data_IF_943884043683
#
_entry.id   IF_943884043683
#
_cell.length_a   1.000
_cell.length_b   1.000
_cell.length_c   1.000
_cell.angle_alpha   90.00
_cell.angle_beta   90.00
_cell.angle_gamma   90.00
#
_symmetry.space_group_name_H-M   'P 1'
#
loop_
_entity.id
_entity.type
_entity.pdbx_description
1 polymer ?
#
# COMPACT_ATOMS: atom_id res chain seq x y z
N UNK A 1 7.64 63.27 59.47
CA UNK A 1 7.77 62.49 58.28
C UNK A 1 8.85 62.45 57.84
N UNK A 2 9.16 60.55 57.27
CA UNK A 2 10.54 60.41 57.40
C UNK A 2 10.36 59.51 56.15
N UNK A 3 10.58 59.81 55.10
CA UNK A 3 10.96 58.88 53.96
C UNK A 3 11.79 57.51 53.69
N UNK A 4 11.37 56.73 53.74
CA UNK A 4 12.48 55.12 53.62
C UNK A 4 12.18 54.84 52.22
N UNK A 5 13.26 55.36 51.60
CA UNK A 5 13.15 54.04 50.34
C UNK A 5 13.72 52.50 50.49
N UNK A 6 12.65 51.97 50.03
CA UNK A 6 13.25 50.58 49.55
C UNK A 6 13.89 50.21 48.13
N UNK A 7 15.42 49.82 48.67
CA UNK A 7 15.91 49.13 47.43
C UNK A 7 15.73 48.05 47.17
N UNK A 8 15.52 47.16 46.11
CA UNK A 8 15.05 46.19 45.75
C UNK A 8 16.41 45.77 44.74
N UNK A 9 17.52 44.63 45.47
CA UNK A 9 18.16 43.88 45.15
C UNK A 9 17.47 43.06 43.86
N UNK A 10 18.22 43.46 42.17
CA UNK A 10 17.35 42.24 41.31
C UNK A 10 19.18 41.12 41.71
N UNK A 11 18.43 39.98 42.05
CA UNK A 11 19.56 38.60 41.77
C UNK A 11 18.99 38.39 40.08
N UNK A 12 20.14 38.45 39.41
CA UNK A 12 20.51 38.03 37.93
C UNK A 12 20.81 36.37 38.52
N UNK A 13 20.19 35.36 38.30
CA UNK A 13 20.07 33.83 38.14
C UNK A 13 20.15 33.72 36.90
N UNK A 14 21.69 33.19 36.09
CA UNK A 14 22.12 33.11 34.79
C UNK A 14 21.15 31.28 35.07
N UNK A 15 20.57 31.06 34.22
CA UNK A 15 19.82 29.88 33.98
C UNK A 15 20.65 29.00 32.77
N UNK A 16 21.51 28.26 33.33
CA UNK A 16 22.36 27.70 32.25
C UNK A 16 20.52 26.37 31.54
N UNK A 17 20.41 26.77 30.22
CA UNK A 17 19.67 25.88 29.58
C UNK A 17 20.33 24.52 28.84
N UNK A 18 20.70 23.43 29.66
CA UNK A 18 21.39 22.47 29.30
C UNK A 18 20.16 22.51 28.11
N UNK A 19 20.92 22.19 26.79
CA UNK A 19 19.87 22.08 25.32
C UNK A 19 20.44 20.30 25.56
N UNK A 20 19.37 19.51 25.26
CA UNK A 20 19.61 18.02 25.35
C UNK A 20 20.42 17.74 23.56
N UNK A 21 21.30 16.74 23.79
CA UNK A 21 21.96 16.73 22.56
C UNK A 21 21.10 15.74 21.99
N UNK A 22 20.61 16.30 20.58
CA UNK A 22 19.93 15.44 19.57
C UNK A 22 21.17 14.32 18.98
N UNK A 23 20.81 13.44 19.42
CA UNK A 23 21.35 12.50 18.72
C UNK A 23 21.45 12.22 17.24
N UNK A 24 22.31 12.43 17.02
CA UNK A 24 22.16 12.57 15.67
C UNK A 24 21.62 10.84 14.99
N UNK A 25 20.48 10.54 14.43
CA UNK A 25 20.39 9.62 14.13
C UNK A 25 21.25 9.21 12.63
N UNK A 26 22.15 8.35 12.64
CA UNK A 26 22.72 8.20 11.84
C UNK A 26 21.71 7.88 10.44
N UNK A 27 22.23 8.58 9.36
CA UNK A 27 21.39 8.28 8.17
C UNK A 27 21.89 7.11 7.77
N UNK A 28 20.81 6.69 6.96
CA UNK A 28 20.94 5.23 6.42
C UNK A 28 21.76 5.03 5.19
N UNK A 29 22.62 4.63 5.00
CA UNK A 29 23.47 4.32 3.96
C UNK A 29 22.72 4.11 2.98
N UNK A 30 22.21 5.00 2.02
CA UNK A 30 21.25 4.61 1.13
C UNK A 30 22.35 4.78 -0.28
N UNK A 31 23.59 4.15 -0.25
CA UNK A 31 24.52 3.61 -1.61
C UNK A 31 23.44 2.54 -1.68
N UNK A 32 22.94 2.77 -3.39
CA UNK A 32 22.33 1.48 -4.29
C UNK A 32 23.12 0.44 -4.30
N UNK A 33 23.24 -0.86 -3.64
CA UNK A 33 24.34 -2.39 -4.24
C UNK A 33 24.77 -1.73 -5.32
N UNK A 34 25.88 -1.82 -5.66
CA UNK A 34 26.90 -1.69 -7.24
C UNK A 34 26.68 -2.85 -7.76
N UNK A 35 25.50 -2.53 -8.69
CA UNK A 35 24.93 -3.75 -9.74
C UNK A 35 26.55 -4.04 -10.49
N UNK A 36 26.53 -5.04 -10.69
CA UNK A 36 27.84 -5.29 -11.88
C UNK A 36 27.17 -4.36 -12.91
N UNK A 37 28.44 -3.59 -13.66
CA UNK A 37 28.43 -3.25 -15.05
C UNK A 37 27.74 -4.38 -16.04
N UNK A 38 26.61 -3.58 -16.52
CA UNK A 38 25.90 -4.70 -17.84
C UNK A 38 27.48 -5.57 -18.88
N UNK A 39 27.55 -6.66 -19.15
CA UNK A 39 28.56 -6.60 -20.22
C UNK A 39 28.04 -6.03 -21.42
N UNK A 40 28.76 -5.80 -22.23
CA UNK A 40 28.77 -4.58 -23.56
C UNK A 40 27.90 -6.12 -24.25
N UNK A 41 26.56 -5.62 -25.16
CA UNK A 41 25.72 -6.09 -25.86
C UNK A 41 26.24 -6.71 -27.22
N UNK A 42 26.50 -7.91 -27.15
CA UNK A 42 27.31 -8.41 -28.13
C UNK A 42 26.29 -8.79 -29.87
N UNK A 43 25.14 -8.76 -29.80
CA UNK A 43 24.33 -8.45 -30.75
C UNK A 43 22.73 -8.39 -30.62
N UNK A 44 21.99 -7.72 -31.50
CA UNK A 44 20.60 -7.73 -31.55
C UNK A 44 19.99 -9.10 -31.39
N UNK A 45 20.25 -10.36 -31.86
CA UNK A 45 20.04 -11.98 -31.68
C UNK A 45 19.79 -11.91 -30.45
N UNK A 46 21.13 -12.23 -29.40
CA UNK A 46 21.24 -12.83 -28.11
C UNK A 46 21.62 -11.32 -26.86
N UNK A 47 20.77 -10.63 -26.87
CA UNK A 47 20.60 -10.18 -25.35
C UNK A 47 20.10 -10.77 -24.34
N UNK A 48 21.22 -11.02 -23.54
CA UNK A 48 20.86 -10.95 -22.29
C UNK A 48 20.41 -10.34 -21.58
N UNK A 49 19.30 -9.74 -20.86
CA UNK A 49 19.09 -8.43 -20.03
C UNK A 49 19.44 -9.69 -18.84
N UNK A 50 20.32 -8.57 -17.62
CA UNK A 50 20.69 -8.33 -16.54
C UNK A 50 21.24 -10.02 -15.92
N UNK A 51 21.86 -9.95 -14.63
CA UNK A 51 21.80 -11.08 -14.36
C UNK A 51 21.05 -12.01 -13.89
N UNK A 52 21.29 -13.36 -13.93
CA UNK A 52 20.11 -14.24 -13.59
C UNK A 52 19.42 -14.13 -12.51
N UNK A 53 18.11 -13.39 -12.50
CA UNK A 53 17.34 -13.32 -11.61
C UNK A 53 16.86 -14.75 -10.54
N UNK A 54 17.62 -14.32 -9.11
CA UNK A 54 17.34 -15.73 -8.70
C UNK A 54 16.08 -15.16 -7.45
N UNK A 55 15.22 -16.59 -6.74
CA UNK A 55 14.44 -15.97 -5.64
C UNK A 55 15.16 -14.99 -3.92
N UNK A 56 15.17 -14.59 -3.77
CA UNK A 56 15.72 -14.39 -2.96
C UNK A 56 15.66 -15.35 -1.53
N UNK A 57 16.93 -15.47 -0.67
CA UNK A 57 16.88 -16.86 0.14
C UNK A 57 15.84 -16.11 1.50
N UNK A 58 15.47 -15.27 1.54
CA UNK A 58 13.80 -15.16 2.54
C UNK A 58 12.82 -15.89 1.94
N UNK A 59 12.38 -16.01 0.66
CA UNK A 59 11.32 -16.45 0.21
C UNK A 59 11.44 -17.86 0.42
N UNK A 60 12.15 -18.66 0.90
CA UNK A 60 12.05 -19.83 1.31
C UNK A 60 11.84 -20.25 2.65
N UNK A 61 10.48 -21.00 3.04
CA UNK A 61 10.03 -21.38 4.47
C UNK A 61 11.30 -21.94 5.30
N UNK A 62 11.24 -21.14 6.32
CA UNK A 62 12.54 -21.68 7.38
C UNK A 62 11.72 -21.73 8.89
N UNK A 63 11.15 -22.73 9.09
CA UNK A 63 10.82 -23.44 10.62
C UNK A 63 11.25 -23.39 11.77
N UNK A 64 12.67 -23.01 11.60
CA UNK A 64 13.72 -22.48 12.73
C UNK A 64 12.89 -21.01 13.45
N UNK A 65 12.12 -20.28 12.25
CA UNK A 65 12.05 -18.52 12.99
C UNK A 65 10.52 -18.68 13.30
N UNK A 66 10.06 -17.68 14.04
CA UNK A 66 8.99 -17.69 14.72
C UNK A 66 8.09 -17.18 13.38
N UNK A 67 6.77 -18.02 13.54
CA UNK A 67 5.77 -18.04 12.15
C UNK A 67 4.69 -17.22 12.37
N UNK A 68 4.86 -16.39 11.52
CA UNK A 68 3.25 -15.42 11.46
C UNK A 68 1.92 -16.23 10.85
N UNK A 69 0.14 -15.62 11.91
CA UNK A 69 -0.48 -16.44 11.26
C UNK A 69 -1.23 -15.50 9.81
N UNK A 70 -1.84 -16.12 9.06
CA UNK A 70 -2.35 -16.09 7.89
C UNK A 70 -3.55 -16.09 8.40
N UNK A 71 -4.70 -15.15 8.16
CA UNK A 71 -6.03 -15.09 7.93
C UNK A 71 -6.74 -14.94 6.83
N UNK A 72 -8.33 -15.26 6.46
CA UNK A 72 -8.56 -14.97 5.42
C UNK A 72 -10.16 -14.85 5.77
N UNK A 73 -10.54 -14.10 4.93
CA UNK A 73 -12.27 -13.22 4.56
C UNK A 73 -12.48 -12.50 3.92
N UNK A 74 -14.25 -12.88 3.58
CA UNK A 74 -14.28 -11.99 2.45
C UNK A 74 -15.37 -10.82 2.62
N UNK A 75 -14.90 -9.65 1.84
CA UNK A 75 -15.87 -8.76 1.69
C UNK A 75 -16.68 -8.59 0.79
N UNK A 76 -17.99 -8.19 0.71
CA UNK A 76 -19.46 -8.51 0.02
C UNK A 76 -19.41 -7.12 -0.21
N UNK A 77 -19.70 -6.61 -1.89
CA UNK A 77 -19.71 -5.60 -2.67
C UNK A 77 -20.93 -4.90 -1.59
N UNK A 78 -21.89 -5.66 -1.34
CA UNK A 78 -23.15 -5.03 -1.13
C UNK A 78 -23.16 -4.29 0.08
N UNK A 79 -21.93 -4.65 1.05
CA UNK A 79 -21.04 -4.07 2.02
C UNK A 79 -20.57 -2.95 2.00
N UNK A 80 -20.30 -2.71 0.62
CA UNK A 80 -19.64 -1.23 0.59
C UNK A 80 -19.99 -0.40 0.23
N UNK A 81 -19.71 0.71 0.65
CA UNK A 81 -20.69 1.97 0.97
C UNK A 81 -19.77 3.14 -0.38
N UNK A 82 -18.34 2.55 -0.66
CA UNK A 82 -17.32 2.95 -1.87
C UNK A 82 -17.66 2.20 -3.19
N UNK A 83 -17.19 0.88 -2.92
CA UNK A 83 -17.49 -0.15 -4.35
C UNK A 83 -18.71 -1.19 -4.25
N UNK A 84 -20.13 -0.52 -4.16
CA UNK A 84 -20.92 -1.16 -3.66
C UNK A 84 -21.15 -2.13 -4.89
N UNK A 85 -20.76 -2.23 -6.19
CA UNK A 85 -20.41 -3.01 -7.31
C UNK A 85 -20.23 -2.78 -8.59
N UNK A 86 -20.04 -3.33 -9.71
CA UNK A 86 -19.80 -3.01 -11.06
C UNK A 86 -21.20 -3.07 -12.20
N UNK A 87 -20.80 -2.08 -12.98
CA UNK A 87 -21.48 -2.45 -14.56
C UNK A 87 -20.90 -3.60 -15.47
N UNK A 88 -21.74 -4.69 -15.37
CA UNK A 88 -21.50 -5.79 -16.49
C UNK A 88 -20.97 -5.20 -17.61
N UNK A 89 -19.85 -5.79 -18.26
CA UNK A 89 -19.11 -5.77 -19.39
C UNK A 89 -19.72 -6.31 -20.87
N UNK A 90 -20.90 -6.91 -20.20
CA UNK A 90 -21.35 -7.45 -21.57
C UNK A 90 -22.65 -6.65 -21.68
N UNK A 91 -22.90 -5.63 -20.88
CA UNK A 91 -24.23 -4.75 -21.04
C UNK A 91 -23.84 -3.72 -21.90
N UNK A 92 -22.46 -3.46 -22.28
CA UNK A 92 -21.62 -2.73 -22.87
C UNK A 92 -21.46 -2.57 -24.00
N UNK A 93 -21.56 -1.34 -25.53
CA UNK A 93 -21.49 -1.22 -26.74
C UNK A 93 -20.06 -0.54 -26.89
N UNK A 94 -19.88 -1.35 -28.09
CA UNK A 94 -18.81 -0.51 -28.48
C UNK A 94 -19.01 0.72 -29.55
N UNK A 95 -18.32 1.56 -29.64
CA UNK A 95 -18.04 2.62 -30.30
C UNK A 95 -17.26 2.23 -31.65
N UNK A 96 -17.32 3.14 -33.27
CA UNK A 96 -17.13 2.83 -34.11
C UNK A 96 -15.38 2.05 -34.11
N UNK A 97 -14.86 2.69 -32.97
CA UNK A 97 -13.21 2.25 -32.85
C UNK A 97 -12.97 1.38 -31.90
N UNK A 98 -13.97 0.43 -31.59
CA UNK A 98 -13.80 -0.79 -31.13
C UNK A 98 -13.22 -0.28 -29.28
N UNK A 99 -13.92 0.63 -29.03
CA UNK A 99 -13.86 1.35 -27.45
C UNK A 99 -15.56 1.12 -27.59
N UNK A 100 -15.12 0.59 -25.74
CA UNK A 100 -16.48 0.49 -24.85
C UNK A 100 -17.07 1.68 -24.31
N UNK A 101 -18.12 1.66 -25.15
CA UNK A 101 -18.73 2.88 -24.54
C UNK A 101 -19.70 3.08 -22.85
N UNK A 102 -19.80 3.97 -22.40
CA UNK A 102 -21.27 3.48 -21.10
C UNK A 102 -22.11 3.29 -21.83
N UNK A 103 -22.74 2.17 -21.13
CA UNK A 103 -24.02 1.82 -21.31
C UNK A 103 -25.11 3.11 -21.18
N UNK A 104 -25.86 2.95 -21.81
CA UNK A 104 -27.08 3.65 -21.82
C UNK A 104 -27.86 3.80 -20.31
N UNK A 105 -28.45 4.66 -20.04
CA UNK A 105 -28.99 5.03 -19.13
C UNK A 105 -29.73 4.18 -18.75
N UNK A 106 -30.00 3.34 -17.48
CA UNK A 106 -31.11 2.72 -16.97
C UNK A 106 -30.58 1.14 -17.40
N UNK A 107 -29.63 0.67 -18.30
CA UNK A 107 -30.03 -0.53 -18.75
C UNK A 107 -28.46 -1.93 -18.12
N UNK A 108 -28.16 -0.86 -17.03
CA UNK A 108 -27.21 -1.55 -16.12
C UNK A 108 -27.06 -1.68 -14.31
N UNK A 109 -27.76 -3.17 -14.59
CA UNK A 109 -27.52 -3.81 -12.93
C UNK A 109 -26.61 -3.53 -12.36
N UNK A 110 -26.13 -2.83 -11.19
CA UNK A 110 -24.87 -3.57 -10.26
C UNK A 110 -24.07 -5.25 -10.57
N UNK A 111 -23.07 -5.67 -10.40
CA UNK A 111 -23.11 -6.72 -11.06
C UNK A 111 -22.22 -6.89 -8.98
N UNK A 112 -23.03 -7.55 -8.37
CA UNK A 112 -22.40 -8.30 -7.00
C UNK A 112 -20.86 -8.49 -7.18
N UNK A 113 -19.85 -8.55 -6.88
CA UNK A 113 -18.56 -9.65 -6.36
C UNK A 113 -18.29 -10.07 -4.77
N UNK A 114 -17.74 -10.44 -4.83
CA UNK A 114 -16.82 -10.97 -3.28
C UNK A 114 -15.34 -10.39 -3.33
N UNK A 115 -14.77 -10.18 -2.69
CA UNK A 115 -13.11 -9.34 -2.27
C UNK A 115 -12.57 -10.80 -1.47
N UNK A 116 -11.52 -11.33 -1.68
CA UNK A 116 -10.54 -12.18 -0.83
C UNK A 116 -9.60 -10.65 -0.07
N UNK A 117 -9.69 -11.07 0.96
CA UNK A 117 -8.87 -10.21 2.05
C UNK A 117 -8.20 -11.23 2.81
N UNK A 118 -6.75 -11.29 2.92
CA UNK A 118 -5.76 -12.19 3.39
C UNK A 118 -5.12 -11.10 4.40
N UNK A 119 -4.65 -11.76 5.85
CA UNK A 119 -4.19 -10.97 6.63
C UNK A 119 -3.42 -11.26 7.36
N UNK A 120 -1.69 -11.30 7.30
CA UNK A 120 -0.83 -11.88 7.85
C UNK A 120 -0.50 -11.26 9.20
N UNK A 121 -0.13 -11.72 10.58
CA UNK A 121 -0.09 -11.49 11.90
C UNK A 121 1.18 -11.82 12.09
N UNK A 122 1.96 -11.36 12.48
CA UNK A 122 3.57 -11.36 12.68
C UNK A 122 3.36 -12.38 14.08
N UNK A 123 4.05 -13.27 14.29
CA UNK A 123 4.35 -13.90 15.63
C UNK A 123 4.63 -12.86 16.60
N UNK A 124 5.41 -11.88 16.36
CA UNK A 124 5.60 -10.92 17.65
C UNK A 124 4.10 -10.27 17.79
N UNK A 125 3.38 -9.59 17.33
CA UNK A 125 2.63 -9.07 17.17
C UNK A 125 2.28 -8.90 18.61
N UNK A 126 1.68 -7.81 19.64
CA UNK A 126 0.77 -7.71 20.69
C UNK A 126 -0.02 -7.18 20.44
N UNK A 127 -1.20 -7.66 20.90
CA UNK A 127 -2.76 -7.81 20.58
C UNK A 127 -2.80 -6.10 21.03
N UNK A 128 -3.71 -5.04 20.36
CA UNK A 128 -4.27 -3.80 21.18
C UNK A 128 -2.67 -2.88 20.86
N UNK A 129 -1.37 -3.43 20.15
CA UNK A 129 -0.80 -2.50 19.99
C UNK A 129 -0.60 -1.71 18.40
N UNK A 130 -0.04 -0.42 18.52
CA UNK A 130 -0.25 0.30 16.85
C UNK A 130 0.53 -0.49 16.43
N UNK A 131 0.07 -1.34 15.06
CA UNK A 131 1.30 -2.15 14.45
C UNK A 131 1.92 -1.18 13.06
N UNK A 132 2.93 -1.34 12.73
CA UNK A 132 3.63 -1.12 11.36
C UNK A 132 2.57 -2.03 10.44
N UNK A 133 2.13 -1.63 9.30
CA UNK A 133 1.13 -2.29 8.11
C UNK A 133 1.54 -1.73 7.02
N UNK A 134 1.35 -2.99 5.81
CA UNK A 134 1.64 -2.53 4.56
C UNK A 134 0.13 -3.22 3.76
N UNK A 135 -0.68 -2.54 3.20
CA UNK A 135 -1.27 -2.94 2.23
C UNK A 135 -1.15 -3.60 0.57
N UNK A 136 -1.33 -4.68 0.55
CA UNK A 136 -0.71 -5.04 -0.87
C UNK A 136 -2.12 -5.61 -1.66
N UNK A 137 -2.25 -4.44 -2.74
CA UNK A 137 -3.01 -4.89 -4.01
C UNK A 137 -2.37 -6.49 -4.74
N UNK A 138 -3.66 -7.05 -5.52
CA UNK A 138 -3.55 -8.16 -6.15
C UNK A 138 -3.25 -9.31 -4.88
N UNK A 139 -4.18 -9.48 -3.66
CA UNK A 139 -3.42 -9.97 -2.63
C UNK A 139 -3.12 -11.37 -2.65
N UNK A 140 -4.18 -12.09 -3.12
CA UNK A 140 -3.51 -14.13 -3.92
C UNK A 140 -1.92 -13.91 -4.47
N UNK A 141 -1.81 -13.02 -5.40
CA UNK A 141 -0.99 -13.61 -5.96
C UNK A 141 0.12 -13.15 -4.97
N UNK A 142 -0.01 -12.94 -4.28
CA UNK A 142 1.46 -12.40 -3.02
C UNK A 142 1.61 -12.88 -1.94
N UNK A 143 0.54 -13.39 -1.04
CA UNK A 143 0.19 -14.01 0.08
C UNK A 143 1.70 -15.02 0.24
N UNK A 144 1.60 -15.86 -0.04
CA UNK A 144 2.56 -17.28 -0.43
C UNK A 144 3.55 -16.78 0.25
N UNK A 145 4.14 -16.37 -0.89
CA UNK A 145 6.16 -15.83 -0.72
C UNK A 145 6.35 -14.48 -0.27
N UNK A 146 5.03 -13.49 0.32
CA UNK A 146 5.38 -12.49 1.29
C UNK A 146 5.12 -12.80 2.51
N UNK A 147 4.53 -13.98 2.97
CA UNK A 147 4.86 -14.53 4.48
C UNK A 147 6.08 -15.18 4.79
N UNK A 148 6.52 -16.28 4.17
CA UNK A 148 8.18 -16.39 4.19
C UNK A 148 8.93 -15.65 4.70
N UNK A 149 9.05 -14.15 3.57
CA UNK A 149 9.81 -12.99 3.46
C UNK A 149 9.64 -12.58 4.60
N UNK A 150 8.47 -12.36 5.19
CA UNK A 150 8.33 -11.58 6.85
C UNK A 150 8.84 -12.30 7.71
N UNK A 151 8.36 -13.68 7.57
CA UNK A 151 9.12 -14.23 8.86
C UNK A 151 10.46 -14.50 9.02
N UNK A 152 11.14 -14.42 7.86
CA UNK A 152 12.45 -14.30 7.51
C UNK A 152 12.82 -13.10 8.22
N UNK A 153 12.77 -11.91 7.73
CA UNK A 153 13.35 -10.70 7.52
C UNK A 153 12.82 -10.42 9.31
N UNK A 154 11.75 -10.62 9.75
CA UNK A 154 11.54 -9.81 11.12
C UNK A 154 11.90 -10.86 11.98
N UNK A 155 12.30 -11.84 12.08
CA UNK A 155 13.41 -13.05 12.86
C UNK A 155 14.92 -12.28 12.80
N UNK A 156 14.99 -11.98 11.62
CA UNK A 156 16.77 -11.13 11.38
C UNK A 156 16.81 -9.69 11.90
N UNK A 157 15.62 -8.94 12.17
CA UNK A 157 15.06 -8.05 12.70
C UNK A 157 15.84 -7.06 12.02
N UNK A 158 15.81 -7.18 10.58
CA UNK A 158 15.58 -6.47 9.08
C UNK A 158 14.46 -5.20 8.93
N UNK A 159 13.56 -6.20 9.36
CA UNK A 159 11.75 -5.62 9.31
C UNK A 159 11.08 -5.37 11.00
N UNK A 160 10.35 -4.54 11.48
CA UNK A 160 10.04 -4.58 12.62
C UNK A 160 8.60 -5.38 11.92
N UNK A 161 8.48 -6.06 13.22
CA UNK A 161 7.12 -6.74 13.52
C UNK A 161 5.45 -5.83 12.66
N UNK A 162 4.98 -5.62 11.32
CA UNK A 162 4.69 -5.47 10.91
C UNK A 162 2.94 -6.55 10.14
N UNK A 163 2.21 -6.05 10.20
CA UNK A 163 1.05 -6.71 9.67
C UNK A 163 1.15 -6.44 8.09
N UNK A 164 0.66 -7.51 7.21
CA UNK A 164 0.34 -7.71 5.79
C UNK A 164 -1.09 -7.63 5.66
N UNK A 165 -1.88 -6.50 5.00
CA UNK A 165 -3.43 -7.04 4.92
C UNK A 165 -3.11 -7.03 3.23
N UNK A 166 -3.36 -7.85 2.88
CA UNK A 166 -3.71 -8.52 1.11
C UNK A 166 -4.95 -8.59 0.55
N UNK A 167 -5.22 -7.02 -0.19
CA UNK A 167 -6.59 -7.50 -0.62
C UNK A 167 -6.57 -7.54 -2.30
N UNK A 168 -7.59 -8.49 -2.59
CA UNK A 168 -7.94 -8.79 -3.83
C UNK A 168 -8.77 -7.41 -4.44
N UNK A 169 -8.70 -7.05 -5.76
CA UNK A 169 -10.11 -6.48 -6.51
C UNK A 169 -11.50 -7.33 -6.48
N UNK A 170 -11.92 -6.28 -6.85
CA UNK A 170 -13.50 -7.03 -7.04
C UNK A 170 -13.64 -7.82 -8.17
N UNK A 171 -12.74 -7.69 -9.00
CA UNK A 171 -12.93 -8.08 -10.50
C UNK A 171 -11.38 -8.74 -10.74
N UNK A 172 -11.02 -9.18 -12.24
CA UNK A 172 -10.19 -9.80 -12.51
C UNK A 172 -9.41 -9.20 -13.24
N UNK A 173 -10.34 -7.94 -14.19
CA UNK A 173 -9.96 -7.67 -15.83
C UNK A 173 -10.07 -6.18 -15.59
N UNK A 174 -8.67 -5.68 -15.98
CA UNK A 174 -8.40 -4.10 -15.72
C UNK A 174 -9.77 -3.14 -16.46
N UNK A 175 -10.06 -3.64 -17.67
CA UNK A 175 -10.98 -2.75 -18.65
C UNK A 175 -12.46 -3.35 -18.47
N UNK A 176 -13.16 -2.42 -17.85
CA UNK A 176 -14.82 -2.69 -17.32
C UNK A 176 -15.28 -4.01 -16.61
N UNK A 177 -14.34 -3.77 -15.57
CA UNK A 177 -13.96 -4.87 -14.07
C UNK A 177 -14.14 -3.73 -12.93
N UNK A 178 -14.28 -4.31 -12.12
CA UNK A 178 -13.89 -3.91 -10.92
C UNK A 178 -12.48 -3.23 -10.39
N UNK A 179 -11.43 -3.93 -10.94
CA UNK A 179 -10.05 -3.88 -11.12
C UNK A 179 -9.97 -2.88 -11.78
N UNK A 180 -10.04 -2.45 -12.77
CA UNK A 180 -10.02 -1.06 -13.04
C UNK A 180 -10.17 0.10 -12.66
N UNK A 181 -11.77 -0.19 -12.10
CA UNK A 181 -12.39 1.39 -11.74
C UNK A 181 -11.85 1.32 -10.64
N UNK A 182 -11.32 0.71 -9.32
CA UNK A 182 -10.36 0.60 -8.33
C UNK A 182 -8.78 1.17 -8.57
N UNK A 183 -8.33 0.53 -9.32
CA UNK A 183 -6.95 0.63 -9.32
C UNK A 183 -6.17 1.52 -10.79
N UNK A 184 -7.06 1.92 -11.80
CA UNK A 184 -6.83 2.76 -12.65
C UNK A 184 -6.92 4.43 -12.52
N UNK A 185 -8.12 4.48 -11.67
CA UNK A 185 -8.69 5.38 -10.95
C UNK A 185 -7.79 6.68 -10.79
N UNK A 186 -7.86 7.98 -11.16
CA UNK A 186 -6.78 8.77 -10.97
C UNK A 186 -7.68 9.80 -9.60
N UNK A 187 -7.49 9.09 -8.87
CA UNK A 187 -8.55 9.63 -7.45
C UNK A 187 -8.14 9.05 -6.10
N UNK A 188 -8.79 9.57 -5.08
CA UNK A 188 -8.47 9.31 -3.75
C UNK A 188 -9.65 7.92 -3.25
N UNK A 189 -10.39 7.28 -4.23
CA UNK A 189 -11.28 6.84 -3.88
C UNK A 189 -11.00 5.28 -3.37
N UNK A 190 -10.06 4.58 -3.75
CA UNK A 190 -9.55 4.04 -3.61
C UNK A 190 -8.51 3.73 -2.27
N UNK A 191 -7.62 4.90 -1.74
CA UNK A 191 -7.20 5.08 -0.43
C UNK A 191 -8.53 4.75 0.29
N UNK A 192 -9.46 5.89 0.02
CA UNK A 192 -10.69 6.25 0.96
C UNK A 192 -10.85 5.04 1.29
N UNK A 193 -11.50 3.51 0.18
CA UNK A 193 -11.82 2.56 0.88
C UNK A 193 -11.03 1.88 1.56
N UNK A 194 -10.11 1.61 1.62
CA UNK A 194 -8.81 1.23 2.39
C UNK A 194 -9.34 1.79 3.71
N UNK A 195 -9.25 3.08 4.11
CA UNK A 195 -9.02 3.52 5.23
C UNK A 195 -10.23 3.05 6.22
N UNK A 196 -11.44 3.68 5.11
CA UNK A 196 -13.00 3.52 5.87
C UNK A 196 -13.38 1.98 5.98
N UNK A 197 -13.45 1.27 4.90
CA UNK A 197 -13.82 -0.08 5.23
C UNK A 197 -12.94 -1.37 5.32
N UNK A 198 -11.59 -1.36 4.80
CA UNK A 198 -10.90 -2.48 4.55
C UNK A 198 -9.92 -2.35 6.31
N UNK A 199 -9.22 -1.59 6.71
CA UNK A 199 -8.69 -1.18 7.96
C UNK A 199 -9.77 -1.84 9.03
N UNK A 200 -11.45 -1.09 8.88
CA UNK A 200 -11.69 -0.77 9.86
C UNK A 200 -12.09 -3.01 10.02
N UNK A 201 -12.55 -3.43 9.28
CA UNK A 201 -12.97 -4.65 8.95
C UNK A 201 -12.04 -5.13 9.53
N UNK A 202 -10.65 -5.25 8.87
CA UNK A 202 -9.30 -6.09 9.92
C UNK A 202 -9.64 -6.06 11.16
N UNK A 203 -9.76 -4.82 11.52
CA UNK A 203 -9.55 -4.50 12.97
C UNK A 203 -10.32 -4.80 13.68
N UNK A 204 -11.48 -5.00 13.42
CA UNK A 204 -13.04 -6.17 14.16
C UNK A 204 -12.80 -7.24 14.25
N UNK A 205 -12.51 -7.66 13.06
CA UNK A 205 -12.55 -9.18 12.73
C UNK A 205 -11.64 -9.86 13.76
N UNK A 206 -10.10 -9.19 13.56
CA UNK A 206 -9.11 -10.30 13.50
C UNK A 206 -8.10 -9.50 15.24
N UNK A 207 -9.24 -7.76 16.00
CA UNK A 207 -8.37 -7.37 17.02
C UNK A 207 -6.69 -6.56 16.72
N UNK A 208 -6.40 -6.28 15.37
CA UNK A 208 -5.14 -5.87 14.96
C UNK A 208 -5.88 -4.45 15.34
N UNK A 209 -5.27 -3.62 15.98
CA UNK A 209 -4.55 -2.15 16.06
C UNK A 209 -3.40 -1.48 14.63
N UNK A 210 -3.72 -0.77 13.64
CA UNK A 210 -3.01 -0.41 13.10
C UNK A 210 -2.60 1.07 13.11
N UNK A 211 -1.44 1.47 13.32
CA UNK A 211 0.02 2.86 13.65
C UNK A 211 -0.96 3.80 12.25
N UNK A 212 -1.07 5.18 12.96
CA UNK A 212 -1.34 6.22 12.48
C UNK A 212 0.32 7.14 11.62
N UNK A 213 0.50 6.61 12.53
CA UNK A 213 2.52 7.28 12.04
C UNK A 213 2.62 6.83 10.47
N UNK A 214 2.51 8.06 9.36
CA UNK A 214 2.99 7.34 8.08
C UNK A 214 4.23 6.59 7.96
N UNK A 215 4.98 6.93 8.96
CA UNK A 215 6.48 6.02 8.59
C UNK A 215 6.27 4.43 9.10
N UNK A 216 5.37 4.34 9.52
CA UNK A 216 4.72 2.70 9.36
C UNK A 216 3.68 2.24 8.54
N UNK A 217 3.15 2.81 7.69
CA UNK A 217 2.83 2.40 6.68
C UNK A 217 2.97 2.49 5.31
N UNK A 218 2.91 1.25 4.40
CA UNK A 218 3.29 0.80 3.43
C UNK A 218 1.53 0.51 2.65
N UNK A 219 2.04 0.45 1.10
CA UNK A 219 1.54 0.42 0.08
C UNK A 219 2.39 -0.50 -0.46
N UNK A 220 1.81 -1.58 -1.34
CA UNK A 220 2.69 -2.33 -2.39
C UNK A 220 1.20 -3.04 -3.70
N UNK A 221 1.85 -2.80 -4.70
CA UNK A 221 1.46 -3.56 -6.21
C UNK A 221 2.18 -4.20 -7.25
N UNK A 222 1.34 -4.55 -8.24
CA UNK A 222 1.73 -4.95 -9.57
C UNK A 222 1.40 -4.15 -10.60
N UNK A 223 1.73 -4.32 -11.76
CA UNK A 223 0.75 -3.58 -12.50
C UNK A 223 -0.50 -2.74 -12.59
N UNK A 224 -1.69 -2.40 -13.00
CA UNK A 224 -2.51 -1.56 -12.32
C UNK A 224 -2.77 -1.64 -10.54
N UNK A 225 -2.16 -2.92 -10.14
CA UNK A 225 -1.82 -2.86 -8.51
C UNK A 225 -0.72 -1.70 -8.08
N UNK A 226 0.19 -1.63 -9.12
CA UNK A 226 1.17 -0.03 -8.36
C UNK A 226 0.74 0.95 -8.96
N UNK A 227 0.26 1.21 -9.51
CA UNK A 227 -0.86 2.70 -10.25
C UNK A 227 -1.61 2.96 -9.14
N UNK A 228 -2.35 1.73 -8.35
CA UNK A 228 -2.68 1.81 -7.04
C UNK A 228 -2.35 2.36 -5.38
N UNK A 229 -1.40 1.57 -5.77
CA UNK A 229 -0.68 1.68 -4.71
C UNK A 229 0.35 3.05 -4.94
N UNK A 230 0.77 3.50 -5.77
CA UNK A 230 1.69 4.77 -5.95
C UNK A 230 0.36 5.78 -5.65
N UNK A 231 -1.20 5.63 -5.91
CA UNK A 231 -2.33 6.76 -6.19
C UNK A 231 -2.36 6.86 -4.95
N UNK A 232 -2.67 5.97 -3.66
CA UNK A 232 -2.86 5.96 -2.10
C UNK A 232 -2.21 6.50 -1.43
N UNK A 233 -0.56 7.06 -1.85
CA UNK A 233 0.12 7.92 -1.15
C UNK A 233 0.35 9.23 -1.93
N UNK A 234 0.14 8.77 -3.46
CA UNK A 234 0.09 10.23 -4.31
C UNK A 234 -0.85 11.45 -3.48
N UNK A 235 -2.20 10.71 -3.32
CA UNK A 235 -3.75 11.51 -2.80
C UNK A 235 -3.72 11.80 -1.01
N UNK A 236 -2.93 10.94 -0.63
CA UNK A 236 -2.84 10.91 0.85
C UNK A 236 -1.30 10.85 1.73
N UNK A 237 -0.21 12.11 1.07
CA UNK A 237 1.11 11.51 1.97
C UNK A 237 0.82 11.58 2.74
N UNK A 238 -0.01 12.24 3.53
CA UNK A 238 0.20 12.42 4.96
C UNK A 238 0.17 11.11 5.69
N UNK A 239 -0.50 10.03 4.99
CA UNK A 239 -0.95 8.17 5.36
C UNK A 239 0.25 7.83 4.96
N UNK A 240 0.61 7.68 3.72
CA UNK A 240 1.30 7.02 3.37
C UNK A 240 2.89 7.43 2.34
N UNK A 241 3.89 7.20 3.11
CA UNK A 241 5.37 7.24 2.94
C UNK A 241 6.11 6.35 2.58
N UNK A 242 5.37 5.30 2.12
CA UNK A 242 6.23 4.29 1.85
C UNK A 242 5.44 3.24 0.69
N UNK A 243 6.11 3.22 -0.58
CA UNK A 243 5.45 2.62 -1.90
C UNK A 243 6.60 1.74 -2.39
N UNK A 244 6.23 0.42 -2.63
CA UNK A 244 6.89 -0.60 -3.49
C UNK A 244 5.65 -0.63 -4.85
N UNK A 245 6.21 0.03 -6.07
CA UNK A 245 5.50 0.02 -7.34
C UNK A 245 6.07 -0.86 -8.33
N UNK A 246 5.59 -2.24 -8.77
CA UNK A 246 6.05 -2.79 -9.85
C UNK A 246 5.86 -2.57 -10.91
N UNK A 247 6.38 -2.34 -12.05
CA UNK A 247 5.64 -2.33 -13.27
C UNK A 247 4.33 -1.62 -13.58
N UNK A 248 4.78 -0.51 -13.29
CA UNK A 248 3.08 0.20 -12.59
C UNK A 248 2.54 0.89 -14.21
N UNK A 249 1.16 0.37 -14.18
CA UNK A 249 0.79 0.37 -15.49
C UNK A 249 -0.41 2.45 -15.30
N UNK A 250 0.69 2.99 -15.52
CA UNK A 250 0.07 4.80 -15.24
C UNK A 250 -0.73 4.88 -15.98
N UNK A 251 -1.47 4.62 -16.79
CA UNK A 251 -2.91 5.01 -18.23
C UNK A 251 -4.00 4.78 -17.30
N UNK A 252 -5.11 5.75 -17.51
CA UNK A 252 -6.38 5.60 -17.20
C UNK A 252 -7.11 4.21 -17.72
N UNK A 253 -7.20 3.13 -16.94
CA UNK A 253 -7.85 2.04 -17.71
C UNK A 253 -9.34 1.80 -16.92
N UNK A 254 -9.88 2.83 -16.05
CA UNK A 254 -10.77 2.82 -15.61
C UNK A 254 -12.38 2.91 -16.13
N UNK A 255 -12.98 1.92 -15.65
CA UNK A 255 -14.42 1.63 -16.23
C UNK A 255 -15.45 2.11 -15.53
N UNK A 256 -16.39 3.46 -15.57
CA UNK A 256 -17.17 3.64 -17.38
C UNK A 256 -15.67 4.66 -17.73
N UNK A 257 -15.46 4.70 -19.12
CA UNK A 257 -14.48 5.51 -19.70
C UNK A 257 -15.10 6.88 -19.32
N UNK A 258 -14.48 7.58 -19.01
CA UNK A 258 -14.62 9.39 -19.04
C UNK A 258 -14.18 9.84 -20.07
N UNK A 259 -15.16 10.25 -21.14
CA UNK A 259 -15.07 11.06 -22.18
C UNK A 259 -13.71 12.31 -21.83
N UNK A 260 -13.77 12.84 -20.76
CA UNK A 260 -13.00 13.83 -20.65
C UNK A 260 -11.38 13.52 -20.18
N UNK A 261 -11.28 12.30 -19.84
CA UNK A 261 -10.06 12.03 -19.58
C UNK A 261 -9.99 10.32 -20.54
N UNK A 262 -9.79 10.49 -21.71
CA UNK A 262 -9.99 9.06 -22.92
C UNK A 262 -8.50 8.56 -22.31
N UNK A 263 -8.00 7.60 -21.90
CA UNK A 263 -6.88 6.75 -21.53
C UNK A 263 -5.80 7.03 -21.44
N UNK A 264 -5.90 7.94 -20.32
CA UNK A 264 -4.29 8.61 -20.53
C UNK A 264 -4.52 9.66 -19.25
N UNK A 265 -4.03 9.62 -17.84
CA UNK A 265 -3.51 10.58 -17.33
C UNK A 265 -3.27 11.88 -17.80
#
# INVERSE_FOLDING_TARGET
MKNRKLAFSLLAGTMLAVLPALAQVATPDLSLPKFPTPAPMVSAENSIIGPNYADPPESVANPAVPQGDVREFILYSEESKIYPGIVRVRDMQRDANGNYMAPPEGLSQLGRYERHVYVYIPKQYVAGTPAPFMVVQDGRSYVKRMVNIMDNMIAAKRLPPMVLVFADSGGSDAQGSERGLEYDAVSDRYSNWVEQELLPAVSQKYGVAFTTDPEGRATLGGSSGAAAAFTMAWFHPERYHKVLSYSGTFVNQAWPVDPKTPRGA
#
